data_IF_235054865002
#
_entry.id   IF_235054865002
#
_cell.length_a   1.000
_cell.length_b   1.000
_cell.length_c   1.000
_cell.angle_alpha   90.00
_cell.angle_beta   90.00
_cell.angle_gamma   90.00
#
_symmetry.space_group_name_H-M   'P 1'
#
loop_
_entity.id
_entity.type
_entity.pdbx_description
1 polymer ?
#
# COMPACT_ATOMS: atom_id res chain seq x y z
N UNK A 1 -39.71 -4.31 8.97
CA UNK A 1 -39.15 -3.74 10.39
C UNK A 1 -38.04 -2.69 10.67
N UNK A 2 -38.20 -1.25 10.34
CA UNK A 2 -37.08 -0.36 10.36
C UNK A 2 -36.15 -1.08 11.92
N UNK A 3 -35.20 -1.14 11.63
CA UNK A 3 -33.88 -1.02 12.45
C UNK A 3 -34.10 0.45 13.28
N UNK A 4 -33.94 -0.09 14.55
CA UNK A 4 -33.55 1.26 15.33
C UNK A 4 -32.11 1.43 15.46
N UNK A 5 -31.42 2.64 15.50
CA UNK A 5 -30.29 2.52 16.51
C UNK A 5 -30.03 2.78 18.07
N UNK A 6 -29.99 1.67 18.95
CA UNK A 6 -29.42 2.03 19.97
C UNK A 6 -28.09 2.59 20.17
N UNK A 7 -28.72 3.69 21.10
CA UNK A 7 -28.03 5.00 21.82
C UNK A 7 -26.94 4.05 22.44
N UNK A 8 -25.04 4.40 22.82
CA UNK A 8 -24.51 4.13 23.82
C UNK A 8 -23.47 3.08 23.38
N UNK A 9 -23.07 3.40 22.00
CA UNK A 9 -21.43 2.27 21.89
C UNK A 9 -20.86 2.88 22.41
N UNK A 10 -20.03 2.45 23.78
CA UNK A 10 -19.24 2.45 24.65
C UNK A 10 -17.86 2.59 23.35
N UNK A 11 -17.44 3.87 23.17
CA UNK A 11 -16.00 4.08 22.06
C UNK A 11 -15.05 3.84 23.00
N UNK A 12 -15.03 3.56 24.08
CA UNK A 12 -14.10 2.36 24.88
C UNK A 12 -13.14 1.42 24.79
N UNK A 13 -14.56 0.79 23.60
CA UNK A 13 -14.01 -0.50 23.33
C UNK A 13 -13.46 -0.72 21.92
N UNK A 14 -13.38 0.39 21.03
CA UNK A 14 -12.29 0.24 19.94
C UNK A 14 -10.84 0.61 20.18
N UNK A 15 -10.84 0.47 21.27
CA UNK A 15 -9.41 0.82 21.35
C UNK A 15 -8.48 -0.21 21.73
N UNK A 16 -8.86 -1.20 20.86
CA UNK A 16 -7.70 -2.55 20.74
C UNK A 16 -8.54 -3.42 19.90
N UNK A 17 -8.85 -3.11 19.18
CA UNK A 17 -9.54 -4.12 17.82
C UNK A 17 -8.49 -4.91 16.67
N UNK A 18 -7.48 -5.76 17.53
CA UNK A 18 -6.85 -6.97 16.86
C UNK A 18 -7.98 -7.65 16.83
N UNK A 19 -9.15 -7.23 15.34
CA UNK A 19 -9.78 -8.26 14.78
C UNK A 19 -9.34 -8.70 13.43
N UNK A 20 -9.48 -9.49 12.86
CA UNK A 20 -9.16 -10.11 12.15
C UNK A 20 -9.71 -9.65 10.90
N UNK A 21 -8.53 -9.29 10.16
CA UNK A 21 -9.19 -8.79 8.86
C UNK A 21 -10.57 -9.39 8.11
N UNK A 22 -11.06 -8.83 7.96
CA UNK A 22 -12.75 -9.77 6.85
C UNK A 22 -12.04 -10.13 5.94
N UNK A 23 -12.31 -11.13 5.33
CA UNK A 23 -12.22 -11.78 4.19
C UNK A 23 -12.12 -10.96 2.51
N UNK A 24 -13.45 -9.79 2.98
CA UNK A 24 -13.59 -8.57 1.84
C UNK A 24 -12.52 -7.65 1.63
N UNK A 25 -12.49 -7.64 2.70
CA UNK A 25 -11.37 -6.93 2.95
C UNK A 25 -9.68 -7.37 2.57
N UNK A 26 -9.30 -8.58 3.37
CA UNK A 26 -8.38 -9.17 2.49
C UNK A 26 -8.19 -9.23 0.46
N UNK A 27 -9.05 -9.32 0.44
CA UNK A 27 -9.51 -9.84 -0.67
C UNK A 27 -9.40 -8.67 -2.05
N UNK A 28 -9.65 -7.32 -1.62
CA UNK A 28 -9.65 -6.07 -1.54
C UNK A 28 -8.25 -5.35 -1.50
N UNK A 29 -7.49 -5.91 -0.51
CA UNK A 29 -6.37 -5.42 -0.46
C UNK A 29 -5.31 -6.42 -1.35
N UNK A 30 -5.49 -7.55 -1.50
CA UNK A 30 -4.83 -8.35 -2.58
C UNK A 30 -4.88 -8.00 -3.87
N UNK A 31 -5.97 -7.71 -4.02
CA UNK A 31 -6.48 -7.01 -5.64
C UNK A 31 -5.34 -5.89 -5.87
N UNK A 32 -5.53 -5.50 -4.65
CA UNK A 32 -4.99 -3.88 -5.14
C UNK A 32 -3.24 -4.06 -5.20
N UNK A 33 -2.60 -4.37 -4.16
CA UNK A 33 -1.50 -5.48 -4.13
C UNK A 33 -1.10 -6.16 -5.91
N UNK A 34 -1.95 -7.49 -6.23
CA UNK A 34 -1.62 -8.15 -7.42
C UNK A 34 -2.14 -6.82 -8.85
N UNK A 35 -2.21 -6.01 -8.73
CA UNK A 35 -3.25 -4.95 -9.91
C UNK A 35 -2.34 -3.83 -9.83
N UNK A 36 -1.56 -3.27 -8.95
CA UNK A 36 -1.03 -2.11 -8.64
C UNK A 36 0.63 -1.96 -8.15
N UNK A 37 0.75 -2.92 -7.62
CA UNK A 37 2.11 -2.95 -7.28
C UNK A 37 3.19 -3.77 -7.89
N UNK A 38 2.59 -5.54 -7.65
CA UNK A 38 3.17 -6.34 -8.21
C UNK A 38 3.32 -6.52 -9.79
N UNK A 39 3.77 -5.72 -10.81
CA UNK A 39 4.03 -5.56 -12.05
C UNK A 39 4.25 -6.58 -12.66
N UNK A 40 5.04 -7.07 -12.36
CA UNK A 40 6.04 -8.48 -13.35
C UNK A 40 5.35 -9.48 -12.65
N UNK A 41 4.07 -9.63 -11.70
CA UNK A 41 3.81 -10.50 -11.53
C UNK A 41 4.23 -11.84 -10.76
N UNK A 42 5.18 -11.34 -9.90
CA UNK A 42 6.25 -12.72 -9.29
C UNK A 42 6.02 -12.90 -8.01
N UNK A 43 4.81 -12.14 -7.80
CA UNK A 43 4.39 -12.39 -6.05
C UNK A 43 4.99 -11.35 -5.22
N UNK A 44 5.94 -10.86 -5.33
CA UNK A 44 6.36 -9.57 -4.23
C UNK A 44 6.76 -8.34 -4.79
N UNK A 45 6.45 -7.32 -3.82
CA UNK A 45 7.02 -5.56 -4.73
C UNK A 45 8.25 -5.97 -4.55
N UNK A 46 8.79 -5.05 -5.35
CA UNK A 46 10.30 -4.55 -5.37
C UNK A 46 10.74 -3.25 -5.64
N UNK A 47 11.78 -2.90 -5.41
CA UNK A 47 12.22 -1.73 -6.17
C UNK A 47 12.16 -1.23 -8.23
N UNK A 48 12.53 -2.97 -8.81
CA UNK A 48 11.88 -2.73 -9.76
C UNK A 48 10.70 -2.55 -10.10
N UNK A 49 9.95 -3.08 -9.54
CA UNK A 49 8.39 -2.64 -9.59
C UNK A 49 8.32 -0.79 -9.80
N UNK A 50 8.32 -0.53 -9.39
CA UNK A 50 8.58 1.18 -9.12
C UNK A 50 9.28 2.02 -10.57
N UNK A 51 10.15 1.07 -10.83
CA UNK A 51 11.14 1.81 -11.96
C UNK A 51 10.44 1.27 -13.18
N UNK A 52 9.47 0.29 -12.69
CA UNK A 52 8.94 -0.40 -14.51
C UNK A 52 7.38 0.72 -14.45
N UNK A 53 7.41 1.48 -13.72
CA UNK A 53 6.39 2.12 -13.70
C UNK A 53 6.99 3.73 -14.21
N UNK A 54 8.09 3.77 -13.76
CA UNK A 54 8.76 5.21 -13.94
C UNK A 54 8.77 5.40 -15.24
N UNK A 55 9.40 4.01 -15.61
CA UNK A 55 9.60 3.79 -17.32
C UNK A 55 8.47 4.28 -18.51
N UNK A 56 7.68 3.69 -18.08
CA UNK A 56 6.10 3.84 -18.25
C UNK A 56 5.60 5.04 -18.93
N UNK A 57 5.75 5.92 -17.47
CA UNK A 57 5.27 7.38 -16.55
C UNK A 57 6.26 8.32 -18.04
N UNK A 58 7.33 7.83 -17.92
CA UNK A 58 8.54 8.70 -18.77
C UNK A 58 8.32 8.41 -20.08
N UNK A 59 7.99 7.43 -20.84
CA UNK A 59 7.87 7.10 -22.31
C UNK A 59 6.37 7.50 -22.73
N UNK A 60 5.01 7.47 -21.82
CA UNK A 60 4.17 8.09 -22.27
C UNK A 60 4.04 10.06 -21.74
N UNK A 61 4.92 9.96 -21.05
CA UNK A 61 5.08 11.20 -21.37
C UNK A 61 6.25 11.94 -22.37
N UNK A 62 6.89 11.53 -23.16
CA UNK A 62 8.02 11.24 -24.21
C UNK A 62 9.01 12.41 -23.63
N UNK A 63 9.67 12.17 -22.15
CA UNK A 63 10.77 12.07 -21.44
C UNK A 63 12.12 11.33 -21.88
N UNK A 64 12.71 11.95 -21.95
CA UNK A 64 13.78 11.11 -22.16
C UNK A 64 14.90 10.85 -21.25
N UNK A 65 15.88 9.44 -21.60
CA UNK A 65 16.50 9.11 -19.65
C UNK A 65 17.47 9.97 -19.09
N UNK A 66 18.01 11.46 -20.01
CA UNK A 66 18.97 12.59 -19.85
C UNK A 66 17.98 13.50 -19.62
N UNK A 67 17.01 13.60 -19.48
CA UNK A 67 16.21 14.95 -19.01
C UNK A 67 15.78 14.69 -17.54
N UNK A 68 15.69 16.40 -17.04
CA UNK A 68 15.75 16.78 -15.37
C UNK A 68 14.00 15.74 -14.73
N UNK A 69 13.24 15.87 -16.20
CA UNK A 69 11.83 15.42 -15.69
C UNK A 69 11.78 14.01 -15.35
N UNK A 70 13.11 12.85 -16.20
CA UNK A 70 13.63 11.74 -15.70
C UNK A 70 13.65 11.75 -14.56
N UNK A 71 14.63 12.43 -14.00
CA UNK A 71 15.50 12.01 -12.95
C UNK A 71 14.75 12.14 -11.87
N UNK A 72 13.67 13.56 -12.07
CA UNK A 72 12.99 13.57 -11.12
C UNK A 72 11.94 12.94 -10.42
N UNK A 73 11.32 12.07 -11.73
CA UNK A 73 10.28 11.05 -11.67
C UNK A 73 11.11 9.62 -10.92
N UNK A 74 12.32 9.31 -11.27
CA UNK A 74 12.96 8.25 -10.57
C UNK A 74 12.94 8.74 -9.00
N UNK A 75 13.84 9.79 -8.44
CA UNK A 75 13.55 10.36 -7.17
C UNK A 75 12.46 9.82 -6.31
N UNK A 76 11.23 10.12 -7.06
CA UNK A 76 9.87 10.10 -6.57
C UNK A 76 9.67 8.96 -6.31
N UNK A 77 10.06 7.78 -7.26
CA UNK A 77 9.41 6.45 -7.39
C UNK A 77 10.12 5.81 -6.57
N UNK A 78 11.86 6.36 -6.10
CA UNK A 78 12.55 5.34 -5.25
C UNK A 78 12.33 5.90 -4.15
N UNK A 79 11.52 7.72 -3.68
CA UNK A 79 11.17 7.89 -2.19
C UNK A 79 9.82 7.50 -1.94
N UNK A 80 8.99 6.82 -2.75
CA UNK A 80 7.59 6.17 -2.34
C UNK A 80 8.10 4.83 -1.94
N UNK A 81 9.59 4.12 -2.86
CA UNK A 81 9.87 2.50 -2.43
C UNK A 81 10.04 2.86 -1.30
N UNK A 82 11.55 3.88 -0.81
CA UNK A 82 11.66 3.33 0.72
C UNK A 82 10.61 3.95 1.90
N UNK A 83 9.62 4.11 1.37
CA UNK A 83 8.88 4.57 2.20
C UNK A 83 8.00 3.72 2.22
N UNK A 84 7.51 2.99 1.30
CA UNK A 84 7.01 1.49 1.63
C UNK A 84 7.46 0.77 2.27
N UNK A 85 8.87 0.61 2.09
CA UNK A 85 9.61 -0.82 2.73
C UNK A 85 9.83 -0.30 4.14
N UNK A 86 10.41 0.66 4.21
CA UNK A 86 9.87 1.07 6.12
C UNK A 86 8.94 0.88 6.40
N UNK A 87 7.43 0.92 6.43
CA UNK A 87 6.57 0.06 6.78
C UNK A 87 6.45 -1.27 6.80
N UNK A 88 6.23 -1.74 5.69
CA UNK A 88 6.03 -2.85 5.35
C UNK A 88 6.72 -4.27 4.98
N UNK A 89 8.15 -3.76 4.90
CA UNK A 89 9.10 -5.04 4.60
C UNK A 89 9.57 -5.38 6.17
N UNK A 90 9.14 -6.20 6.99
CA UNK A 90 9.16 -6.42 8.58
C UNK A 90 10.80 -7.00 8.17
N UNK A 91 10.93 -8.53 7.28
CA UNK A 91 12.30 -9.19 7.44
C UNK A 91 13.35 -8.54 7.07
N UNK A 92 13.60 -7.50 6.28
CA UNK A 92 14.56 -6.70 5.33
C UNK A 92 14.74 -7.44 4.81
N UNK A 93 14.45 -8.15 3.45
CA UNK A 93 14.91 -8.82 2.46
C UNK A 93 14.46 -8.09 1.37
N UNK A 94 14.36 -6.27 1.09
CA UNK A 94 14.54 -5.98 0.38
C UNK A 94 13.30 -6.16 -0.89
N UNK A 95 11.96 -7.11 -0.53
CA UNK A 95 10.81 -7.32 -0.77
C UNK A 95 9.91 -7.34 0.38
N UNK A 96 8.58 -6.50 -0.47
CA UNK A 96 7.33 -6.62 0.05
C UNK A 96 6.18 -8.15 -0.15
N UNK A 97 6.55 -8.70 0.14
CA UNK A 97 5.36 -9.88 0.04
C UNK A 97 3.55 -9.76 0.33
N UNK A 98 2.78 -10.01 -0.27
CA UNK A 98 1.57 -9.93 0.20
C UNK A 98 0.75 -10.14 1.44
N UNK A 99 1.37 -10.91 2.05
CA UNK A 99 1.25 -11.12 3.34
C UNK A 99 2.00 -10.22 4.50
N UNK A 100 3.21 -9.51 4.12
CA UNK A 100 3.38 -8.54 5.01
C UNK A 100 2.42 -7.31 4.07
N UNK A 101 2.22 -7.14 2.87
CA UNK A 101 1.29 -5.92 2.26
C UNK A 101 -0.05 -6.03 3.46
N UNK A 102 -0.80 -6.92 3.46
CA UNK A 102 -2.14 -7.55 4.10
C UNK A 102 -2.19 -7.02 5.63
N UNK A 103 -0.97 -7.08 5.98
CA UNK A 103 -0.75 -7.04 7.67
C UNK A 103 -0.43 -5.60 7.87
N UNK A 104 0.49 -4.94 6.79
CA UNK A 104 0.73 -3.58 7.42
C UNK A 104 -0.74 -2.67 7.08
N UNK A 105 -0.83 -2.50 5.44
CA UNK A 105 -2.19 -2.22 5.09
C UNK A 105 -3.55 -1.88 6.09
N UNK A 106 -3.55 -2.79 6.92
CA UNK A 106 -4.91 -3.50 7.83
C UNK A 106 -4.39 -2.77 8.83
N UNK A 107 -2.80 -2.35 9.71
CA UNK A 107 -2.88 -1.62 10.79
C UNK A 107 -2.94 -0.33 10.39
N UNK A 108 -2.32 0.20 9.19
CA UNK A 108 -2.59 1.81 8.98
C UNK A 108 -3.95 2.55 8.72
N UNK A 109 -4.54 1.52 7.81
CA UNK A 109 -6.23 1.92 7.95
C UNK A 109 -7.16 1.75 8.95
N UNK A 110 -6.42 1.84 9.97
CA UNK A 110 -6.70 1.71 11.76
C UNK A 110 -6.62 3.33 11.77
N UNK A 111 -4.91 3.60 11.77
CA UNK A 111 -4.50 4.70 12.48
C UNK A 111 -5.05 6.21 11.64
N UNK A 112 -5.17 5.97 10.75
CA UNK A 112 -5.60 7.37 9.31
C UNK A 112 -6.98 8.09 10.09
N UNK A 113 -7.93 7.50 10.78
CA UNK A 113 -9.03 7.70 11.08
C UNK A 113 -9.11 8.21 12.87
N UNK A 114 -8.16 8.07 13.14
CA UNK A 114 -8.10 7.95 14.83
C UNK A 114 -7.35 9.93 15.31
N UNK A 115 -7.42 10.96 13.87
CA UNK A 115 -7.14 12.07 14.57
C UNK A 115 -8.37 12.66 13.91
N UNK A 116 -8.77 12.77 15.07
CA UNK A 116 -10.02 14.42 14.83
C UNK A 116 -10.31 14.81 16.33
#
# INVERSE_FOLDING_TARGET
CPYKPTMGQDISKIKENNEPISEFRKNKLLYEFNTFYDLNKDGVITESDFFMVQEYVCKLNGWAPDSEKFEMTQDLFRSIWNSLQTEADEDKDDAVTADEWVRDISNFSLTKYRKK
#
